data_IF_907232758712
#
_entry.id   IF_907232758712
#
_cell.length_a   1.000
_cell.length_b   1.000
_cell.length_c   1.000
_cell.angle_alpha   90.00
_cell.angle_beta   90.00
_cell.angle_gamma   90.00
#
_symmetry.space_group_name_H-M   'P 1'
#
loop_
_entity.id
_entity.type
_entity.pdbx_description
1 polymer ?
#
# COMPACT_ATOMS: atom_id res chain seq x y z
N UNK A 1 4.85 -9.56 -1.14
CA UNK A 1 5.31 -9.67 -2.52
C UNK A 1 6.74 -8.53 -2.55
N UNK A 2 7.88 -8.87 -2.59
CA UNK A 2 8.59 -7.69 -3.35
C UNK A 2 9.03 -7.04 -2.09
N UNK A 3 8.89 -6.72 -0.88
CA UNK A 3 9.59 -5.85 0.27
C UNK A 3 10.21 -6.96 1.13
N UNK A 4 10.84 -7.89 0.78
CA UNK A 4 11.30 -9.20 2.04
C UNK A 4 12.57 -8.34 2.99
N UNK A 5 13.44 -7.43 1.83
CA UNK A 5 14.27 -6.57 3.04
C UNK A 5 13.37 -5.87 4.28
N UNK A 6 12.48 -5.78 4.40
CA UNK A 6 11.71 -5.36 5.14
C UNK A 6 10.64 -6.17 5.81
N UNK A 7 10.55 -7.04 4.92
CA UNK A 7 9.24 -8.08 6.06
C UNK A 7 9.36 -9.15 6.66
N UNK A 8 10.80 -9.64 6.04
CA UNK A 8 11.37 -11.29 6.35
C UNK A 8 11.56 -11.21 7.64
N UNK A 9 11.29 -12.15 8.75
CA UNK A 9 11.49 -12.36 10.08
C UNK A 9 12.61 -11.90 10.62
N UNK A 10 13.55 -11.65 9.97
CA UNK A 10 15.23 -10.80 10.25
C UNK A 10 15.27 -9.53 10.35
N UNK A 11 14.60 -9.35 9.09
CA UNK A 11 14.16 -7.55 8.86
C UNK A 11 13.81 -6.78 9.77
N UNK A 12 13.57 -5.27 9.25
CA UNK A 12 12.97 -4.27 10.87
C UNK A 12 11.76 -4.25 11.08
N UNK A 13 10.83 -4.85 9.87
CA UNK A 13 9.29 -4.78 10.14
C UNK A 13 8.97 -5.97 11.00
N UNK A 14 9.50 -7.05 10.09
CA UNK A 14 9.43 -8.63 10.63
C UNK A 14 9.93 -8.87 12.41
N UNK A 15 10.66 -8.04 12.51
CA UNK A 15 11.35 -8.13 14.14
C UNK A 15 10.49 -7.39 15.01
N UNK A 16 9.45 -6.08 14.45
CA UNK A 16 9.16 -5.57 15.22
C UNK A 16 7.77 -6.25 15.26
N UNK A 17 7.24 -7.19 14.35
CA UNK A 17 6.07 -7.84 14.57
C UNK A 17 6.22 -8.89 15.66
N UNK A 18 7.23 -9.86 15.65
CA UNK A 18 7.58 -10.94 16.65
C UNK A 18 8.01 -10.16 18.09
N UNK A 19 8.62 -9.15 17.95
CA UNK A 19 8.44 -8.66 19.52
C UNK A 19 7.35 -8.23 19.76
N UNK A 20 6.27 -8.00 19.08
CA UNK A 20 5.08 -7.31 19.70
C UNK A 20 5.16 -6.09 19.88
N UNK A 21 6.31 -5.27 19.93
CA UNK A 21 6.56 -4.08 19.65
C UNK A 21 6.85 -3.00 18.30
N UNK A 22 5.44 -2.33 17.84
CA UNK A 22 5.24 -1.99 16.80
C UNK A 22 5.78 0.06 17.20
N UNK A 23 6.46 0.48 16.64
CA UNK A 23 7.13 1.86 16.46
C UNK A 23 6.41 2.49 15.62
N UNK A 24 6.21 3.92 15.80
CA UNK A 24 6.11 4.41 14.38
C UNK A 24 6.95 4.72 13.80
N UNK A 25 6.37 4.76 12.15
CA UNK A 25 7.05 4.92 10.92
C UNK A 25 6.59 5.22 9.69
N UNK A 26 7.40 5.90 8.94
CA UNK A 26 7.25 6.55 7.80
C UNK A 26 7.72 5.52 6.86
N UNK A 27 6.20 5.04 5.68
CA UNK A 27 7.03 4.29 4.69
C UNK A 27 7.16 5.59 3.39
N UNK A 28 8.19 5.26 3.20
CA UNK A 28 8.75 6.19 2.28
C UNK A 28 8.98 5.17 0.58
N UNK A 29 8.06 5.90 -0.05
CA UNK A 29 8.36 4.97 -1.97
C UNK A 29 7.76 5.46 -2.95
N UNK A 30 7.58 4.80 -3.56
CA UNK A 30 6.93 4.93 -5.20
C UNK A 30 5.51 4.85 -5.18
N UNK A 31 4.61 5.23 -5.92
CA UNK A 31 3.22 4.67 -5.82
C UNK A 31 2.71 2.80 -6.18
N UNK A 32 2.13 2.39 -5.76
CA UNK A 32 1.88 0.91 -6.35
C UNK A 32 3.00 -0.32 -5.39
N UNK A 33 3.86 0.36 -4.39
CA UNK A 33 4.69 -0.66 -4.13
C UNK A 33 4.14 -0.97 -2.40
N UNK A 34 2.82 -1.08 -2.23
CA UNK A 34 2.67 -1.60 -1.20
C UNK A 34 2.63 -1.00 -0.11
N UNK A 35 2.59 0.01 0.61
CA UNK A 35 2.72 0.73 1.27
C UNK A 35 1.11 0.67 2.45
N UNK A 36 0.16 1.00 1.62
CA UNK A 36 -1.48 0.32 2.77
C UNK A 36 -1.34 -0.85 3.06
N UNK A 37 -0.93 -2.11 2.18
CA UNK A 37 -1.05 -3.13 2.20
C UNK A 37 -0.13 -3.62 3.66
N UNK A 38 1.22 -2.98 3.80
CA UNK A 38 2.16 -3.27 4.67
C UNK A 38 1.39 -3.11 6.01
N UNK A 39 0.76 -1.43 6.17
CA UNK A 39 -0.05 -0.84 7.19
C UNK A 39 -0.99 -1.98 7.55
N UNK A 40 -1.70 -2.31 6.79
CA UNK A 40 -3.13 -3.15 7.11
C UNK A 40 -2.29 -4.69 7.48
N UNK A 41 -1.19 -5.30 7.22
CA UNK A 41 -0.77 -6.07 7.39
C UNK A 41 -0.14 -6.04 8.95
N UNK A 42 0.70 -4.98 9.36
CA UNK A 42 1.33 -4.64 10.23
C UNK A 42 0.49 -4.75 11.76
N UNK A 43 -1.09 -3.95 11.21
CA UNK A 43 -1.94 -4.08 12.50
C UNK A 43 -2.77 -4.83 12.79
N UNK A 44 -3.02 -5.78 11.38
CA UNK A 44 -3.28 -7.38 11.75
C UNK A 44 -2.16 -7.83 12.50
N UNK A 45 -1.20 -8.35 11.93
CA UNK A 45 -0.55 -9.17 13.04
C UNK A 45 0.11 -8.48 14.05
N UNK A 46 -0.03 -7.52 14.89
CA UNK A 46 0.14 -7.01 16.16
C UNK A 46 -1.28 -7.10 16.67
N UNK A 47 -2.06 -7.56 16.41
CA UNK A 47 -3.46 -7.39 16.57
C UNK A 47 -4.55 -5.74 17.50
N UNK A 48 -3.25 -4.90 16.45
CA UNK A 48 -4.08 -3.28 16.79
C UNK A 48 -5.06 -2.85 15.42
N UNK A 49 -6.14 -2.26 16.10
CA UNK A 49 -7.60 -1.26 15.06
C UNK A 49 -6.49 -0.82 14.43
N UNK A 50 -7.17 -0.75 12.87
CA UNK A 50 -6.58 -0.17 11.83
C UNK A 50 -7.65 0.96 11.71
N UNK A 51 -7.21 1.77 11.68
CA UNK A 51 -7.57 3.20 11.71
C UNK A 51 -6.92 3.93 10.28
N UNK A 52 -7.73 4.54 8.96
CA UNK A 52 -7.10 5.33 7.81
C UNK A 52 -7.52 6.80 7.82
N UNK A 53 -6.66 7.71 7.42
CA UNK A 53 -6.78 8.72 7.38
C UNK A 53 -5.69 9.28 5.96
N UNK A 54 -6.52 10.00 5.02
CA UNK A 54 -6.02 10.35 3.67
C UNK A 54 -5.98 12.03 4.38
N UNK A 55 -4.20 12.72 4.09
CA UNK A 55 -3.93 13.94 4.28
C UNK A 55 -4.44 14.32 3.42
N UNK A 56 -5.13 13.93 2.01
CA UNK A 56 -5.69 14.97 0.48
C UNK A 56 -6.97 14.94 0.68
N UNK A 57 -7.56 14.47 1.58
CA UNK A 57 -9.68 14.69 2.15
C UNK A 57 -9.75 14.53 3.30
N UNK A 58 -8.51 14.71 4.54
CA UNK A 58 -9.10 14.93 5.73
C UNK A 58 -8.46 16.23 6.50
N UNK A 59 -8.94 16.63 7.38
CA UNK A 59 -8.80 17.57 8.08
C UNK A 59 -8.74 17.34 9.30
N UNK A 60 -8.52 18.98 9.81
CA UNK A 60 -8.15 18.66 11.63
C UNK A 60 -9.34 18.16 12.49
N UNK A 61 -10.53 18.36 11.92
CA UNK A 61 -11.92 17.89 12.50
C UNK A 61 -11.74 16.32 12.51
N UNK A 62 -11.21 16.00 11.28
CA UNK A 62 -11.15 13.86 11.30
C UNK A 62 -10.15 13.50 12.16
N UNK A 63 -9.01 14.23 12.40
CA UNK A 63 -7.72 14.13 13.32
C UNK A 63 -7.97 13.91 14.31
N UNK A 64 -9.06 14.83 15.11
CA UNK A 64 -9.68 14.89 16.12
C UNK A 64 -10.70 13.49 16.37
N UNK A 65 -11.36 13.05 16.21
CA UNK A 65 -11.84 12.28 15.68
C UNK A 65 -11.46 11.08 16.04
N UNK A 66 -10.13 10.69 15.03
CA UNK A 66 -9.78 9.73 15.07
C UNK A 66 -8.72 9.59 16.64
N UNK A 67 -8.35 10.60 16.92
CA UNK A 67 -7.28 10.34 18.20
C UNK A 67 -8.64 9.84 19.57
N UNK A 68 -9.30 11.28 19.39
CA UNK A 68 -10.74 10.80 20.49
C UNK A 68 -10.84 8.92 20.59
N UNK A 69 -11.37 8.65 19.07
CA UNK A 69 -11.83 7.51 19.49
C UNK A 69 -10.58 6.09 19.75
N UNK A 70 -9.27 6.70 19.60
CA UNK A 70 -7.92 5.65 19.81
C UNK A 70 -7.91 5.85 21.66
N UNK A 71 -7.54 7.21 21.80
CA UNK A 71 -7.83 7.02 23.66
C UNK A 71 -9.01 6.69 24.01
N UNK A 72 -10.00 6.57 23.68
CA UNK A 72 -11.10 5.49 24.38
C UNK A 72 -10.56 4.06 24.52
N UNK A 73 -10.17 3.50 23.65
CA UNK A 73 -9.74 2.18 22.83
C UNK A 73 -8.40 1.83 23.93
N UNK A 74 -7.54 2.66 24.30
CA UNK A 74 -6.35 2.72 25.12
C UNK A 74 -7.25 2.35 25.98
N UNK A 75 -8.34 3.49 26.54
CA UNK A 75 -8.86 2.87 28.48
C UNK A 75 -9.10 1.12 28.44
N UNK A 76 -9.38 0.84 27.55
CA UNK A 76 -9.73 -0.82 27.68
C UNK A 76 -8.94 -1.66 26.96
N UNK A 77 -7.41 -1.10 26.96
CA UNK A 77 -6.59 -2.10 26.46
C UNK A 77 -6.39 -2.44 25.22
N UNK A 78 -6.83 -1.31 24.17
CA UNK A 78 -6.54 -1.60 22.89
C UNK A 78 -5.97 -1.06 21.73
N UNK A 79 -4.92 -1.15 21.33
CA UNK A 79 -4.46 0.06 20.86
C UNK A 79 -4.73 0.36 18.82
N UNK A 80 -4.54 1.18 18.83
CA UNK A 80 -4.63 1.94 17.49
C UNK A 80 -3.46 1.84 16.45
N UNK A 81 -3.61 1.63 15.25
CA UNK A 81 -2.31 1.93 14.24
C UNK A 81 -3.36 3.00 13.21
N UNK A 82 -2.50 3.87 13.55
CA UNK A 82 -3.21 5.36 12.60
C UNK A 82 -2.34 5.04 11.12
N UNK A 83 -2.99 4.78 10.04
CA UNK A 83 -2.31 4.98 8.89
C UNK A 83 -3.27 6.33 7.83
N UNK A 84 -1.56 6.90 7.86
CA UNK A 84 -1.65 8.22 7.48
C UNK A 84 -1.30 8.50 5.63
N UNK A 85 -2.20 7.88 4.46
CA UNK A 85 -1.41 7.99 3.45
C UNK A 85 -1.58 9.79 3.15
N UNK A 86 -0.34 10.03 1.97
CA UNK A 86 0.21 11.23 1.41
C UNK A 86 0.65 12.24 2.92
N UNK A 87 1.03 11.58 3.80
CA UNK A 87 1.21 12.26 4.85
C UNK A 87 1.69 13.86 4.62
N UNK A 88 2.87 14.02 4.00
CA UNK A 88 3.23 14.97 3.16
C UNK A 88 2.19 16.39 2.93
N UNK A 89 1.73 15.81 2.39
CA UNK A 89 0.15 16.52 2.25
C UNK A 89 -0.14 17.66 3.56
N UNK A 90 -0.35 16.92 4.62
CA UNK A 90 -0.55 17.83 6.02
C UNK A 90 0.51 19.04 6.05
N UNK A 91 0.38 20.14 6.83
CA UNK A 91 1.18 21.42 6.72
C UNK A 91 1.81 20.89 8.15
N UNK A 92 2.52 21.94 8.73
CA UNK A 92 3.39 21.76 9.72
C UNK A 92 2.58 21.44 10.93
N UNK A 93 1.38 22.65 11.29
CA UNK A 93 0.32 22.65 12.60
C UNK A 93 -0.21 21.09 12.83
N UNK A 94 -1.06 20.41 11.48
CA UNK A 94 -1.51 19.48 11.05
C UNK A 94 -0.64 18.16 11.97
N UNK A 95 0.94 18.25 11.26
CA UNK A 95 1.97 17.35 11.78
C UNK A 95 2.40 17.40 12.87
N UNK A 96 2.20 18.68 13.31
CA UNK A 96 2.42 19.05 15.04
C UNK A 96 1.41 18.15 16.15
N UNK A 97 0.00 18.16 15.28
CA UNK A 97 -0.57 17.40 15.83
C UNK A 97 -0.65 15.84 16.35
N UNK A 98 0.26 15.69 15.62
CA UNK A 98 0.28 13.96 16.05
C UNK A 98 1.10 13.37 17.34
N UNK A 99 1.98 14.80 17.23
CA UNK A 99 3.31 14.62 18.67
C UNK A 99 2.59 14.13 19.77
N UNK A 100 1.42 14.34 20.82
CA UNK A 100 1.35 14.30 21.83
C UNK A 100 1.10 12.40 21.42
N UNK A 101 0.09 12.26 20.20
CA UNK A 101 -0.56 11.08 20.79
C UNK A 101 0.35 9.78 19.69
N UNK A 102 1.56 9.94 19.49
CA UNK A 102 2.94 8.93 19.08
C UNK A 102 3.59 9.36 20.35
N UNK A 103 3.52 10.02 21.15
CA UNK A 103 4.79 10.04 22.22
C UNK A 103 4.11 9.57 23.15
N UNK A 104 3.06 9.35 23.80
CA UNK A 104 2.17 8.66 24.84
C UNK A 104 1.52 7.17 24.10
N UNK A 105 1.98 7.05 23.14
CA UNK A 105 1.59 5.97 22.62
C UNK A 105 0.08 5.90 22.27
N UNK A 106 -1.07 6.52 22.30
CA UNK A 106 -1.95 6.21 22.34
C UNK A 106 -2.17 5.94 20.45
N UNK A 107 -1.33 6.31 19.24
CA UNK A 107 -1.52 5.63 18.28
C UNK A 107 -0.08 5.46 18.04
N UNK A 108 0.02 4.46 17.10
CA UNK A 108 1.47 3.96 16.56
C UNK A 108 1.07 4.59 14.99
N UNK A 109 1.77 5.43 14.55
CA UNK A 109 1.50 5.87 13.63
C UNK A 109 2.22 5.31 12.45
N UNK A 110 1.49 5.19 11.39
CA UNK A 110 2.22 4.64 10.00
C UNK A 110 1.79 5.61 9.00
N UNK A 111 2.79 6.31 8.76
CA UNK A 111 2.66 7.67 7.78
C UNK A 111 3.44 7.03 6.33
N UNK A 112 2.31 7.32 5.19
CA UNK A 112 3.14 6.82 3.87
C UNK A 112 3.30 7.67 2.97
N UNK A 113 4.38 7.84 2.04
CA UNK A 113 4.86 9.31 1.12
C UNK A 113 5.44 8.52 0.10
N UNK A 114 5.57 9.43 -1.11
CA UNK A 114 6.23 9.71 -2.27
C UNK A 114 7.10 10.13 -2.32
N UNK A 115 7.02 11.45 -1.87
CA UNK A 115 8.01 12.25 -1.44
C UNK A 115 9.15 12.28 -0.09
N UNK A 116 9.86 12.64 -0.40
CA UNK A 116 11.09 12.86 0.28
C UNK A 116 10.84 13.35 1.53
N UNK A 117 10.96 12.10 2.64
CA UNK A 117 10.43 12.68 4.20
C UNK A 117 11.41 13.46 5.17
N UNK A 118 12.37 13.78 4.43
CA UNK A 118 13.43 14.56 5.33
C UNK A 118 13.27 16.08 4.95
N UNK A 119 12.66 16.31 3.63
CA UNK A 119 12.18 17.67 2.93
C UNK A 119 10.67 17.85 3.39
N UNK A 120 9.97 17.09 3.80
CA UNK A 120 8.53 17.17 4.02
C UNK A 120 7.80 17.24 4.96
N UNK A 121 8.49 16.49 6.09
CA UNK A 121 7.65 16.51 7.26
C UNK A 121 8.80 17.13 8.30
N UNK A 122 7.98 17.62 9.23
CA UNK A 122 8.94 18.22 9.89
C UNK A 122 10.02 17.61 11.25
N UNK A 123 11.13 17.75 11.73
CA UNK A 123 11.71 17.36 12.12
C UNK A 123 11.57 16.34 13.48
N UNK A 124 10.37 17.44 14.17
CA UNK A 124 10.04 16.51 15.56
C UNK A 124 9.27 14.93 15.48
N UNK A 125 8.36 15.13 14.36
CA UNK A 125 7.57 14.14 13.76
C UNK A 125 8.86 12.68 13.51
N UNK A 126 9.65 13.14 12.71
CA UNK A 126 10.64 12.52 11.54
C UNK A 126 11.80 11.53 13.28
N UNK A 127 11.90 12.66 13.93
CA UNK A 127 12.59 12.31 15.34
C UNK A 127 11.79 10.63 16.14
N UNK A 128 10.48 11.01 15.58
CA UNK A 128 9.86 9.53 16.54
C UNK A 128 9.81 8.58 15.82
N UNK A 129 9.78 8.88 14.56
CA UNK A 129 8.99 7.69 13.57
C UNK A 129 10.56 7.18 13.11
N UNK A 130 10.39 5.83 12.55
CA UNK A 130 11.39 5.40 11.67
C UNK A 130 11.10 5.08 10.74
N UNK A 131 12.40 5.22 9.33
CA UNK A 131 12.06 5.73 8.05
C UNK A 131 11.84 4.51 6.78
N UNK A 132 10.92 4.08 6.63
CA UNK A 132 11.44 2.63 5.95
C UNK A 132 11.41 2.92 4.22
N UNK A 133 12.15 2.27 3.52
CA UNK A 133 12.18 2.71 2.10
C UNK A 133 11.89 1.35 1.37
N UNK A 134 10.68 1.84 0.72
CA UNK A 134 10.14 0.88 -0.24
C UNK A 134 10.69 0.71 -1.55
N UNK A 135 10.60 -0.13 -2.12
CA UNK A 135 11.42 -0.02 -3.54
C UNK A 135 10.32 -0.41 -4.74
N UNK A 136 10.49 0.45 -6.48
CA UNK A 136 9.26 -0.73 -7.18
C UNK A 136 9.21 -2.14 -6.94
N UNK A 137 8.38 -2.67 -7.63
CA UNK A 137 8.34 -4.63 -7.52
C UNK A 137 9.03 -4.43 -8.78
N UNK A 138 10.14 -5.48 -8.80
CA UNK A 138 10.77 -6.12 -9.63
C UNK A 138 9.81 -6.92 -10.29
N UNK A 139 10.35 -7.30 -11.67
CA UNK A 139 9.35 -8.28 -12.00
C UNK A 139 9.32 -9.28 -11.73
N UNK A 140 10.18 -10.39 -10.80
CA UNK A 140 9.65 -11.52 -9.96
C UNK A 140 8.42 -11.31 -9.20
N UNK A 141 8.24 -10.22 -8.42
CA UNK A 141 7.51 -9.63 -7.61
C UNK A 141 6.13 -9.47 -8.05
N UNK A 142 6.25 -8.83 -9.70
CA UNK A 142 5.28 -7.98 -10.76
C UNK A 142 4.75 -9.49 -10.90
N UNK A 143 5.38 -10.84 -11.34
CA UNK A 143 4.81 -12.26 -11.69
C UNK A 143 4.78 -12.90 -10.64
N UNK A 144 4.92 -12.83 -9.11
CA UNK A 144 4.12 -13.39 -8.38
C UNK A 144 2.91 -12.52 -7.86
N UNK A 145 2.28 -11.94 -8.05
CA UNK A 145 1.18 -10.94 -7.89
C UNK A 145 0.02 -10.86 -8.90
N UNK A 146 0.56 -11.32 -10.24
CA UNK A 146 -0.15 -11.62 -11.28
C UNK A 146 -0.76 -13.30 -11.09
N UNK A 147 0.50 -14.25 -10.53
CA UNK A 147 -0.24 -15.25 -10.42
C UNK A 147 -1.11 -15.36 -8.94
N UNK A 148 -0.95 -14.83 -8.06
CA UNK A 148 -1.84 -14.67 -6.92
C UNK A 148 -3.33 -14.03 -7.46
N UNK A 149 -3.11 -13.15 -8.18
CA UNK A 149 -4.55 -12.58 -8.78
C UNK A 149 -5.34 -13.82 -9.65
N UNK A 150 -4.32 -14.50 -10.08
CA UNK A 150 -4.86 -15.10 -11.14
C UNK A 150 -5.83 -16.44 -10.09
N UNK A 151 -4.99 -16.88 -9.25
CA UNK A 151 -5.60 -18.30 -8.21
C UNK A 151 -6.63 -17.36 -7.27
N UNK A 152 -6.70 -16.02 -6.87
CA UNK A 152 -7.54 -15.54 -5.75
C UNK A 152 -8.94 -15.67 -7.03
N UNK A 153 -8.99 -15.01 -7.97
CA UNK A 153 -9.98 -15.06 -9.06
C UNK A 153 -10.28 -16.78 -9.57
N UNK A 154 -9.37 -17.83 -9.35
CA UNK A 154 -9.68 -18.76 -10.09
C UNK A 154 -10.16 -18.78 -11.63
N UNK A 155 -9.37 -17.85 -12.10
CA UNK A 155 -9.34 -17.78 -13.28
C UNK A 155 -7.98 -17.25 -14.13
N UNK A 156 -7.55 -17.69 -15.08
CA UNK A 156 -6.28 -17.41 -15.99
C UNK A 156 -6.42 -16.27 -16.73
N UNK A 157 -5.50 -15.30 -16.99
CA UNK A 157 -6.00 -14.25 -18.01
C UNK A 157 -5.20 -15.05 -19.39
N UNK A 158 -6.05 -15.19 -20.24
CA UNK A 158 -6.10 -15.59 -21.53
C UNK A 158 -5.47 -14.86 -22.35
N UNK A 159 -3.69 -14.53 -21.91
CA UNK A 159 -2.48 -13.87 -22.47
C UNK A 159 -1.49 -15.07 -23.32
N UNK A 160 -1.19 -14.01 -24.28
CA UNK A 160 -0.17 -15.04 -24.83
C UNK A 160 1.52 -14.61 -23.73
N UNK A 161 2.73 -15.52 -23.93
CA UNK A 161 3.67 -14.72 -23.53
C UNK A 161 3.89 -13.63 -23.42
N UNK A 162 3.94 -13.37 -24.82
CA UNK A 162 4.37 -11.63 -25.29
C UNK A 162 3.80 -10.62 -24.75
N UNK A 163 2.31 -10.71 -24.41
CA UNK A 163 1.36 -10.37 -24.03
C UNK A 163 1.65 -10.09 -22.42
N UNK A 164 2.20 -11.27 -21.88
CA UNK A 164 1.97 -11.36 -20.24
C UNK A 164 3.45 -10.44 -19.88
N UNK A 165 4.47 -10.75 -20.86
CA UNK A 165 5.63 -9.69 -20.37
C UNK A 165 5.74 -8.54 -20.52
N UNK A 166 4.59 -7.82 -21.75
CA UNK A 166 4.19 -6.69 -22.22
C UNK A 166 3.76 -5.85 -20.86
N UNK A 167 2.66 -6.91 -20.52
CA UNK A 167 1.95 -6.53 -18.90
C UNK A 167 2.41 -5.98 -17.88
N UNK A 168 3.43 -6.83 -17.58
CA UNK A 168 4.55 -6.92 -16.60
C UNK A 168 5.44 -5.63 -17.12
N UNK A 169 5.40 -5.09 -17.84
CA UNK A 169 6.88 -4.28 -18.69
C UNK A 169 5.70 -2.94 -18.23
N UNK A 170 4.58 -2.94 -18.83
CA UNK A 170 3.52 -1.82 -18.40
C UNK A 170 3.36 -1.78 -16.96
N UNK A 171 3.30 -2.49 -16.29
CA UNK A 171 2.71 -2.18 -14.60
C UNK A 171 4.62 -1.04 -14.38
N UNK A 172 5.49 -1.18 -14.72
CA UNK A 172 6.39 -0.44 -13.96
C UNK A 172 7.03 -0.48 -13.01
N UNK A 173 6.74 -1.47 -11.62
CA UNK A 173 6.77 -2.01 -10.20
C UNK A 173 5.76 -0.98 -9.65
N UNK A 174 4.94 -0.76 -10.51
CA UNK A 174 3.58 -0.62 -9.47
C UNK A 174 2.48 -1.11 -9.82
N UNK A 175 2.26 -2.47 -8.54
CA UNK A 175 1.30 -3.41 -8.14
C UNK A 175 -0.09 -2.82 -8.51
N UNK A 176 -0.22 -1.63 -7.96
CA UNK A 176 -1.92 -1.56 -8.20
C UNK A 176 -1.94 -0.98 -9.16
N UNK A 177 -1.55 -0.81 -10.63
CA UNK A 177 -1.80 -0.37 -11.84
C UNK A 177 -1.57 -1.96 -12.24
N UNK A 178 -0.79 -2.88 -12.21
CA UNK A 178 -1.01 -4.15 -12.15
C UNK A 178 -2.09 -4.35 -12.61
N UNK A 179 -2.62 -4.58 -10.96
CA UNK A 179 -4.34 -4.96 -10.88
C UNK A 179 -5.27 -4.54 -11.28
N UNK A 180 -5.22 -3.74 -11.44
CA UNK A 180 -6.00 -2.67 -12.65
C UNK A 180 -6.51 -2.99 -13.58
N UNK A 181 -4.94 -3.46 -14.57
CA UNK A 181 -4.52 -4.06 -15.97
C UNK A 181 -6.03 -5.38 -15.81
N UNK A 182 -5.14 -6.21 -14.81
CA UNK A 182 -5.40 -7.35 -14.71
C UNK A 182 -7.30 -7.21 -14.58
N UNK A 183 -7.74 -6.36 -14.02
CA UNK A 183 -9.44 -6.09 -13.70
C UNK A 183 -10.02 -6.19 -15.03
N UNK A 184 -9.54 -5.22 -15.80
CA UNK A 184 -9.71 -5.06 -17.18
C UNK A 184 -9.61 -5.62 -18.35
N UNK A 185 -9.04 -6.94 -17.82
CA UNK A 185 -8.59 -8.09 -18.76
C UNK A 185 -10.09 -9.07 -18.29
N UNK A 186 -9.70 -9.03 -17.39
CA UNK A 186 -11.12 -10.14 -16.66
C UNK A 186 -12.64 -9.59 -16.86
N UNK A 187 -12.71 -8.37 -16.93
CA UNK A 187 -13.88 -7.79 -17.18
C UNK A 187 -14.62 -7.95 -18.76
N UNK A 188 -12.98 -7.34 -20.36
CA UNK A 188 -13.16 -7.61 -21.11
C UNK A 188 -13.19 -9.15 -21.92
N UNK A 189 -12.76 -10.26 -20.97
CA UNK A 189 -13.11 -11.32 -20.83
C UNK A 189 -14.92 -12.21 -21.02
N UNK A 190 -15.15 -11.60 -19.62
CA UNK A 190 -16.91 -11.39 -19.48
C UNK A 190 -17.76 -11.02 -20.12
N UNK A 191 -17.30 -10.00 -20.82
CA UNK A 191 -18.37 -9.28 -21.43
C UNK A 191 -19.02 -10.14 -22.67
N UNK A 192 -18.37 -11.49 -22.62
CA UNK A 192 -18.76 -12.28 -24.23
C UNK A 192 -18.08 -11.47 -25.50
N UNK A 193 -17.47 -10.50 -25.96
CA UNK A 193 -17.39 -9.94 -27.18
C UNK A 193 -16.38 -10.29 -27.61
N UNK A 194 -15.96 -10.19 -28.76
CA UNK A 194 -14.93 -10.97 -29.40
C UNK A 194 -13.70 -10.09 -29.01
N UNK A 195 -12.52 -10.60 -28.52
CA UNK A 195 -11.43 -10.08 -27.92
C UNK A 195 -10.91 -9.26 -28.82
N UNK A 196 -9.96 -8.33 -29.02
CA UNK A 196 -9.60 -7.83 -29.72
C UNK A 196 -8.61 -8.30 -30.37
N UNK A 197 -8.28 -9.38 -31.61
CA UNK A 197 -7.17 -10.57 -31.95
C UNK A 197 -7.89 -11.35 -32.25
N UNK A 198 -9.26 -11.52 -32.05
CA UNK A 198 -10.15 -12.74 -32.53
C UNK A 198 -10.43 -14.09 -31.30
N UNK A 199 -10.78 -14.96 -31.83
CA UNK A 199 -10.64 -15.96 -30.82
C UNK A 199 -9.80 -16.94 -30.50
N UNK A 200 -9.13 -16.69 -28.82
CA UNK A 200 -8.20 -17.32 -28.41
C UNK A 200 -7.49 -16.07 -27.81
N UNK A 201 -6.24 -16.90 -27.11
CA UNK A 201 -5.33 -15.90 -26.12
C UNK A 201 -5.14 -14.47 -26.39
N UNK A 202 -5.32 -13.54 -26.04
CA UNK A 202 -4.84 -12.03 -26.25
C UNK A 202 -3.50 -11.75 -26.61
N UNK A 203 -3.09 -11.00 -28.03
CA UNK A 203 -1.61 -11.21 -28.20
C UNK A 203 -1.45 -9.75 -27.40
N UNK A 204 -0.40 -9.21 -27.81
CA UNK A 204 0.30 -7.63 -27.43
C UNK A 204 -0.76 -6.46 -27.63
N UNK A 205 -1.06 -6.46 -29.29
CA UNK A 205 -2.25 -5.38 -29.69
C UNK A 205 -3.15 -5.43 -29.09
N UNK A 206 -4.13 -6.60 -28.83
CA UNK A 206 -5.07 -6.94 -28.51
C UNK A 206 -5.09 -6.46 -26.54
N UNK A 207 -4.34 -6.88 -26.15
CA UNK A 207 -3.96 -6.21 -24.52
C UNK A 207 -3.64 -4.71 -24.50
N UNK A 208 -3.00 -4.08 -25.67
CA UNK A 208 -2.90 -2.65 -25.73
C UNK A 208 -4.43 -1.99 -26.12
N UNK A 209 -4.83 -2.78 -26.66
CA UNK A 209 -6.44 -2.16 -26.52
C UNK A 209 -7.60 -2.21 -26.15
N UNK A 210 -7.24 -3.38 -24.70
CA UNK A 210 -7.86 -3.44 -23.49
C UNK A 210 -7.58 -2.27 -22.37
N UNK A 211 -6.08 -2.60 -22.81
CA UNK A 211 -5.70 -1.14 -21.75
C UNK A 211 -5.93 -0.22 -21.73
N UNK A 212 -5.79 0.39 -22.81
CA UNK A 212 -5.60 1.71 -23.33
C UNK A 212 -7.15 2.62 -23.46
N UNK A 213 -8.18 1.54 -23.09
CA UNK A 213 -9.76 2.42 -23.42
C UNK A 213 -9.78 2.69 -21.83
N UNK A 214 -9.16 3.99 -21.74
CA UNK A 214 -9.71 4.83 -20.66
C UNK A 214 -10.50 5.81 -21.48
#
# INVERSE_FOLDING_TARGET
VGQDQLLADDAPLGRMVASGRLSSIILWGPPGCGKTTIAWLLAYRTGLVFEQVSATFSGVADLRKVFTAAARRREIGQGTLLFVDEIHRFNRAQQDSFLPYVEDVTVVLVGATTENPSFELNGALLSRCQVMVLRRLDEAALTELLARAESLTGRSLALTEDARTALLSMADGDGRYLLGMVEQILAAQDAGGCLPGGPGPLGVEGLRAVVASR
#
